data_IF_975209941804
#
_entry.id   IF_975209941804
#
_cell.length_a   1.000
_cell.length_b   1.000
_cell.length_c   1.000
_cell.angle_alpha   90.00
_cell.angle_beta   90.00
_cell.angle_gamma   90.00
#
_symmetry.space_group_name_H-M   'P 1'
#
loop_
_entity.id
_entity.type
_entity.pdbx_description
1 polymer ?
#
# COMPACT_ATOMS: atom_id res chain seq x y z
N UNK A 1 50.14 19.33 13.36
CA UNK A 1 49.32 20.18 12.61
C UNK A 1 48.69 19.41 11.67
N UNK A 2 47.76 19.35 12.19
CA UNK A 2 46.26 19.07 11.12
C UNK A 2 46.29 18.54 9.37
N UNK A 3 46.22 17.02 9.35
CA UNK A 3 45.84 17.17 7.74
C UNK A 3 45.89 15.03 7.99
N UNK A 4 45.22 14.34 8.37
CA UNK A 4 44.12 14.47 7.00
C UNK A 4 42.68 13.78 7.90
N UNK A 5 42.09 15.24 8.08
CA UNK A 5 40.55 15.08 8.52
C UNK A 5 39.27 14.92 7.01
N UNK A 6 38.72 13.84 7.30
CA UNK A 6 37.48 13.94 6.40
C UNK A 6 37.50 13.23 4.97
N UNK A 7 37.90 12.38 4.61
CA UNK A 7 36.94 11.53 3.26
C UNK A 7 37.20 10.09 3.73
N UNK A 8 35.56 9.31 3.64
CA UNK A 8 34.62 9.65 2.65
C UNK A 8 33.33 9.53 2.94
N UNK A 9 32.04 10.15 3.34
CA UNK A 9 31.05 9.87 3.61
C UNK A 9 30.19 10.14 2.42
N UNK A 10 30.26 9.12 1.72
CA UNK A 10 29.75 8.94 -0.02
C UNK A 10 28.57 7.79 -0.08
N UNK A 11 27.71 7.91 0.76
CA UNK A 11 26.72 6.97 0.79
C UNK A 11 25.23 7.92 0.66
N UNK A 12 25.49 7.89 -1.00
CA UNK A 12 24.12 8.20 -1.69
C UNK A 12 23.73 6.76 -1.39
N UNK A 13 22.27 6.98 -0.61
CA UNK A 13 21.41 5.46 -0.43
C UNK A 13 19.94 6.58 -1.12
N UNK A 14 19.76 6.74 -2.42
CA UNK A 14 18.30 6.47 -2.96
C UNK A 14 17.75 5.60 -3.89
N UNK A 15 17.45 4.54 -3.44
CA UNK A 15 16.37 3.94 -4.67
C UNK A 15 15.28 3.24 -3.80
N UNK A 16 14.00 3.79 -3.63
CA UNK A 16 13.29 2.71 -3.12
C UNK A 16 11.75 3.39 -3.56
N UNK A 17 10.68 2.37 -3.89
CA UNK A 17 9.96 2.56 -3.59
C UNK A 17 9.13 1.21 -3.47
N UNK A 18 9.52 0.18 -2.85
CA UNK A 18 8.74 -1.05 -2.28
C UNK A 18 9.49 -2.02 -3.48
N UNK A 19 10.57 -2.69 -2.99
CA UNK A 19 11.34 -3.96 -3.87
C UNK A 19 11.08 -3.94 -5.11
N UNK A 20 11.67 -5.07 -5.80
CA UNK A 20 12.38 -5.69 -6.81
C UNK A 20 11.23 -5.49 -8.21
N UNK A 21 11.10 -5.10 -8.88
CA UNK A 21 10.03 -4.87 -10.56
C UNK A 21 8.79 -5.43 -10.23
N UNK A 22 7.85 -5.08 -10.38
CA UNK A 22 6.13 -4.99 -10.42
C UNK A 22 6.11 -6.55 -11.61
N UNK A 23 5.57 -7.17 -10.86
CA UNK A 23 5.20 -8.27 -11.88
C UNK A 23 3.80 -8.10 -12.33
N UNK A 24 3.61 -7.93 -13.65
CA UNK A 24 1.99 -8.00 -13.45
C UNK A 24 1.64 -9.12 -13.19
N UNK A 25 0.59 -9.90 -12.36
CA UNK A 25 -0.24 -10.45 -12.52
C UNK A 25 -1.42 -10.56 -12.79
N UNK A 26 -2.33 -11.60 -13.35
CA UNK A 26 -3.57 -11.64 -14.12
C UNK A 26 -4.47 -11.92 -13.16
N UNK A 27 -5.82 -10.95 -13.63
CA UNK A 27 -6.95 -11.11 -12.57
C UNK A 27 -7.31 -12.50 -12.46
N UNK A 28 -7.22 -13.56 -13.34
CA UNK A 28 -7.05 -14.68 -12.87
C UNK A 28 -6.40 -15.27 -11.95
N UNK A 29 -4.92 -15.20 -12.34
CA UNK A 29 -3.96 -15.47 -10.77
C UNK A 29 -4.50 -15.05 -9.78
N UNK A 30 -4.86 -13.66 -9.22
CA UNK A 30 -5.33 -12.87 -8.66
C UNK A 30 -6.75 -13.67 -8.21
N UNK A 31 -7.59 -13.82 -8.72
CA UNK A 31 -8.77 -14.63 -8.09
C UNK A 31 -8.45 -16.19 -7.31
N UNK A 32 -8.08 -16.90 -8.00
CA UNK A 32 -7.51 -17.93 -7.78
C UNK A 32 -6.45 -18.17 -6.38
N UNK A 33 -6.08 -17.13 -6.22
CA UNK A 33 -5.03 -16.77 -4.54
C UNK A 33 -5.92 -15.94 -3.47
N UNK A 34 -7.04 -15.81 -3.94
CA UNK A 34 -7.89 -15.04 -2.99
C UNK A 34 -8.45 -15.53 -2.03
N UNK A 35 -7.90 -14.90 -0.55
CA UNK A 35 -8.56 -16.19 0.42
C UNK A 35 -10.00 -16.54 0.23
N UNK A 36 -10.20 -17.30 0.40
CA UNK A 36 -11.85 -18.31 1.25
C UNK A 36 -12.20 -17.70 2.56
N UNK A 37 -13.32 -16.51 3.05
CA UNK A 37 -13.35 -16.43 4.12
C UNK A 37 -12.80 -15.75 4.63
N UNK A 38 -11.60 -15.86 5.96
CA UNK A 38 -11.41 -15.34 6.91
C UNK A 38 -9.90 -14.62 6.34
N UNK A 39 -9.31 -13.19 6.34
CA UNK A 39 -8.16 -12.82 5.63
C UNK A 39 -6.80 -13.46 6.11
N UNK A 40 -5.69 -13.32 5.73
CA UNK A 40 -4.62 -13.48 6.96
C UNK A 40 -4.29 -12.70 7.77
N UNK A 41 -3.42 -13.06 9.45
CA UNK A 41 -3.14 -12.05 10.04
C UNK A 41 -2.06 -11.37 9.30
N UNK A 42 -1.55 -10.73 8.59
CA UNK A 42 -0.35 -10.22 8.26
C UNK A 42 -0.53 -8.44 8.44
N UNK A 43 -1.82 -8.15 8.23
CA UNK A 43 -2.43 -6.87 8.21
C UNK A 43 -3.33 -6.39 8.81
N UNK A 44 -2.85 -5.52 10.11
CA UNK A 44 -3.74 -5.27 11.10
C UNK A 44 -4.17 -3.75 11.02
N UNK A 45 -5.30 -3.45 10.52
CA UNK A 45 -5.59 -1.84 10.31
C UNK A 45 -5.52 -1.30 11.92
N UNK A 46 -5.22 0.19 11.70
CA UNK A 46 -4.79 0.62 13.46
C UNK A 46 -5.76 1.95 13.07
N UNK A 47 -6.20 2.57 12.13
CA UNK A 47 -6.55 3.41 12.15
C UNK A 47 -7.28 3.54 10.40
N UNK A 48 -8.38 4.39 10.60
CA UNK A 48 -9.24 4.52 8.97
C UNK A 48 -9.76 6.13 8.75
N UNK A 49 -9.62 6.60 8.22
CA UNK A 49 -9.58 8.02 7.50
C UNK A 49 -10.58 7.95 6.77
N UNK A 50 -11.71 8.24 6.51
CA UNK A 50 -13.38 8.18 5.59
C UNK A 50 -13.64 9.32 5.00
N UNK A 51 -13.51 9.68 4.14
CA UNK A 51 -14.42 11.23 3.44
C UNK A 51 -15.24 10.41 1.93
N UNK A 52 -16.52 10.35 2.42
CA UNK A 52 -17.27 9.96 1.53
C UNK A 52 -18.84 10.92 1.12
N UNK A 53 -18.90 11.06 -0.08
CA UNK A 53 -19.95 12.16 -0.59
C UNK A 53 -20.79 11.13 -1.41
N UNK A 54 -22.10 11.16 -0.41
CA UNK A 54 -23.58 10.72 -0.54
C UNK A 54 -24.36 12.00 -1.16
N UNK A 55 -24.67 11.33 -2.38
CA UNK A 55 -25.65 12.08 -3.15
C UNK A 55 -27.36 10.78 -3.23
N UNK A 56 -28.00 11.42 -2.10
CA UNK A 56 -29.88 10.65 -2.13
C UNK A 56 -30.17 10.34 -3.79
N UNK A 57 -30.16 11.68 -4.58
CA UNK A 57 -30.60 11.28 -5.96
C UNK A 57 -29.51 10.50 -7.02
N UNK A 58 -28.14 10.22 -6.40
CA UNK A 58 -27.71 9.22 -7.66
C UNK A 58 -27.38 8.06 -6.74
N UNK A 59 -27.57 7.06 -7.88
CA UNK A 59 -27.35 5.92 -7.42
C UNK A 59 -26.23 5.09 -6.95
N UNK A 60 -24.91 5.74 -6.48
CA UNK A 60 -23.86 5.03 -5.99
C UNK A 60 -23.32 6.12 -5.18
N UNK A 61 -22.22 6.46 -4.53
CA UNK A 61 -21.19 6.74 -3.54
C UNK A 61 -20.15 7.30 -3.84
N UNK A 62 -19.00 8.05 -3.75
CA UNK A 62 -18.16 8.12 -4.24
C UNK A 62 -16.95 8.64 -2.82
N UNK A 63 -15.35 8.78 -2.80
CA UNK A 63 -14.61 9.00 -1.94
C UNK A 63 -13.68 8.17 -1.74
N UNK A 64 -12.82 8.67 -0.75
CA UNK A 64 -11.39 8.45 -0.45
C UNK A 64 -11.38 7.83 0.87
N UNK A 65 -10.59 6.49 0.87
CA UNK A 65 -10.60 5.85 2.26
C UNK A 65 -8.64 5.64 2.43
N UNK A 66 -8.12 6.51 3.70
CA UNK A 66 -6.98 6.22 4.24
C UNK A 66 -6.83 4.93 5.36
N UNK A 67 -5.94 3.93 4.83
CA UNK A 67 -5.94 2.85 6.32
C UNK A 67 -4.64 2.85 6.92
N UNK A 68 -4.41 3.51 7.84
CA UNK A 68 -3.04 2.98 8.71
C UNK A 68 -3.02 1.41 8.92
N UNK A 69 -1.65 0.91 8.57
CA UNK A 69 -1.27 -0.90 8.56
C UNK A 69 -0.25 -0.95 9.51
N UNK A 70 -0.34 -2.01 10.45
CA UNK A 70 0.34 -2.73 10.95
C UNK A 70 0.74 -3.74 10.42
N UNK A 71 2.16 -3.77 9.47
CA UNK A 71 2.45 -4.85 8.77
C UNK A 71 3.08 -5.74 9.32
N UNK A 72 2.87 -6.63 9.65
CA UNK A 72 3.65 -8.07 10.60
C UNK A 72 4.53 -8.58 9.80
N UNK A 73 5.03 -8.42 8.42
CA UNK A 73 6.00 -8.86 7.74
C UNK A 73 6.49 -8.67 6.51
N UNK A 74 7.41 -8.40 5.70
CA UNK A 74 7.37 -7.78 4.61
C UNK A 74 6.59 -8.86 3.20
N UNK A 75 5.50 -8.00 2.53
CA UNK A 75 4.84 -8.48 1.59
C UNK A 75 4.53 -7.90 1.23
N UNK A 76 4.18 -8.97 -1.00
CA UNK A 76 4.29 -8.08 -2.07
C UNK A 76 3.09 -7.57 -1.94
N UNK A 77 2.23 -8.06 -1.01
CA UNK A 77 0.92 -7.74 -1.47
C UNK A 77 -0.26 -7.95 -0.22
N UNK A 78 -1.36 -7.47 -0.20
CA UNK A 78 -2.79 -7.95 0.82
C UNK A 78 -3.48 -8.38 0.20
N UNK A 79 -4.26 -8.82 0.83
CA UNK A 79 -5.82 -9.03 0.68
C UNK A 79 -6.97 -8.40 1.44
N UNK A 80 -7.57 -7.33 1.28
CA UNK A 80 -8.51 -6.42 1.40
C UNK A 80 -10.32 -6.68 1.20
N UNK A 81 -11.34 -6.74 1.78
CA UNK A 81 -12.81 -7.16 1.88
C UNK A 81 -13.16 -6.09 0.89
N UNK A 82 -13.84 -6.00 -0.49
CA UNK A 82 -13.86 -4.60 -0.92
C UNK A 82 -15.56 -5.34 -2.24
N UNK A 83 -16.48 -5.99 -1.24
CA UNK A 83 -17.36 -6.17 -2.60
C UNK A 83 -18.26 -5.16 -3.06
N UNK A 84 -18.28 -4.63 -4.25
CA UNK A 84 -19.18 -4.25 -4.93
C UNK A 84 -18.58 -2.61 -4.63
N UNK A 85 -16.72 -2.76 -4.33
CA UNK A 85 -16.38 -1.13 -5.00
C UNK A 85 -15.41 -1.63 -6.24
N UNK A 86 -16.29 -0.21 -6.84
CA UNK A 86 -15.57 0.31 -7.82
C UNK A 86 -13.81 1.23 -7.58
N UNK A 87 -12.82 0.75 -7.27
CA UNK A 87 -11.87 0.40 -7.21
C UNK A 87 -10.80 1.21 -8.26
N UNK A 88 -10.68 2.76 -8.07
CA UNK A 88 -10.37 3.81 -9.48
C UNK A 88 -8.58 4.09 -9.02
N UNK A 89 -8.30 3.47 -8.23
CA UNK A 89 -7.07 4.22 -7.87
C UNK A 89 -6.67 3.82 -6.41
N UNK A 90 -5.30 3.07 -6.16
CA UNK A 90 -4.62 2.89 -4.88
C UNK A 90 -3.37 3.20 -4.90
N UNK A 91 -2.68 4.01 -3.80
CA UNK A 91 -1.78 4.43 -3.06
C UNK A 91 -1.16 4.04 -2.00
N UNK A 92 -0.05 3.47 -1.61
CA UNK A 92 0.93 2.84 -0.33
C UNK A 92 1.83 4.17 -0.10
N UNK A 93 1.69 4.61 1.14
CA UNK A 93 3.23 5.11 1.44
C UNK A 93 3.42 4.30 2.98
N UNK A 94 4.64 4.31 2.93
CA UNK A 94 5.65 3.70 4.19
C UNK A 94 7.27 3.98 3.99
N UNK A 95 7.44 3.80 5.06
CA UNK A 95 8.84 5.04 5.08
C UNK A 95 9.04 5.85 5.00
N UNK A 96 8.42 6.45 4.35
CA UNK A 96 8.75 8.17 4.01
C UNK A 96 7.77 7.99 2.39
N UNK A 97 8.08 6.89 1.71
CA UNK A 97 8.14 6.64 0.29
C UNK A 97 6.43 6.09 0.11
N UNK A 98 6.35 6.53 -1.52
CA UNK A 98 4.79 6.36 -2.21
C UNK A 98 4.79 5.54 -3.18
N UNK A 99 3.94 4.62 -3.43
CA UNK A 99 3.95 3.91 -4.74
C UNK A 99 2.24 3.38 -5.30
N UNK A 100 2.24 4.23 -6.01
CA UNK A 100 0.70 3.81 -6.86
C UNK A 100 1.04 2.58 -7.51
#
# INVERSE_FOLDING_TARGET
MYAALLLLLAACVPKSAFGPPVREVSLEELKANAPVGRLSGLAWPLAYRVDLTVNPNEPRFSGHVEIDINLETSATGIWMHGLGLDVSDVEITAGGETRR
#
